data_IF_087092073578
#
_entry.id   IF_087092073578
#
_cell.length_a   1.000
_cell.length_b   1.000
_cell.length_c   1.000
_cell.angle_alpha   90.00
_cell.angle_beta   90.00
_cell.angle_gamma   90.00
#
_symmetry.space_group_name_H-M   'P 1'
#
loop_
_entity.id
_entity.type
_entity.pdbx_description
1 polymer ?
#
# COMPACT_ATOMS: atom_id res chain seq x y z
N UNK A 1 25.65 -3.72 14.20
CA UNK A 1 24.05 -4.14 13.96
C UNK A 1 24.12 -5.66 14.49
N UNK A 2 23.63 -5.81 15.63
CA UNK A 2 23.09 -7.29 15.55
C UNK A 2 22.73 -8.23 14.48
N UNK A 3 23.12 -9.33 14.18
CA UNK A 3 23.05 -10.31 13.02
C UNK A 3 21.51 -10.78 13.58
N UNK A 4 20.51 -10.48 12.11
CA UNK A 4 19.07 -10.47 12.13
C UNK A 4 19.72 -12.08 12.37
N UNK A 5 18.66 -13.47 13.35
CA UNK A 5 18.67 -14.29 12.94
C UNK A 5 17.78 -15.23 11.84
N UNK A 6 18.30 -16.26 11.32
CA UNK A 6 17.67 -17.04 10.49
C UNK A 6 16.04 -17.22 10.35
N UNK A 7 15.48 -16.72 11.48
CA UNK A 7 14.01 -16.98 11.59
C UNK A 7 13.26 -15.31 11.37
N UNK A 8 13.83 -14.71 11.86
CA UNK A 8 13.99 -13.38 11.81
C UNK A 8 14.05 -12.53 10.40
N UNK A 9 15.31 -13.30 9.78
CA UNK A 9 15.35 -13.38 7.97
C UNK A 9 14.39 -14.00 7.43
N UNK A 10 13.71 -14.83 7.35
CA UNK A 10 12.57 -15.68 7.04
C UNK A 10 11.41 -15.13 7.03
N UNK A 11 11.14 -14.25 8.40
CA UNK A 11 9.70 -13.67 8.25
C UNK A 11 9.81 -12.34 7.83
N UNK A 12 11.19 -11.53 7.59
CA UNK A 12 11.49 -10.26 6.81
C UNK A 12 10.38 -10.85 5.48
N UNK A 13 11.52 -11.59 4.88
CA UNK A 13 11.52 -12.18 3.50
C UNK A 13 9.91 -12.70 3.30
N UNK A 14 9.31 -13.44 4.14
CA UNK A 14 7.47 -13.46 4.16
C UNK A 14 7.01 -12.19 3.80
N UNK A 15 6.73 -11.36 4.67
CA UNK A 15 6.25 -10.17 4.80
C UNK A 15 6.63 -9.02 3.81
N UNK A 16 7.54 -8.71 3.21
CA UNK A 16 8.26 -8.32 2.10
C UNK A 16 7.24 -8.87 1.07
N UNK A 17 7.26 -10.12 0.75
CA UNK A 17 6.45 -11.22 -0.43
C UNK A 17 5.58 -10.59 -0.09
N UNK A 18 4.93 -10.79 0.87
CA UNK A 18 3.24 -10.35 1.05
C UNK A 18 2.84 -9.23 0.39
N UNK A 19 3.59 -8.25 0.90
CA UNK A 19 3.09 -6.97 1.02
C UNK A 19 3.65 -6.43 -0.89
N UNK A 20 4.69 -7.22 -1.34
CA UNK A 20 4.88 -6.73 -3.26
C UNK A 20 3.93 -7.64 -4.03
N UNK A 21 3.09 -8.91 -3.33
CA UNK A 21 2.18 -9.71 -3.86
C UNK A 21 0.73 -8.74 -4.14
N UNK A 22 0.74 -8.23 -2.79
CA UNK A 22 -0.38 -7.53 -3.08
C UNK A 22 -0.37 -6.40 -3.96
N UNK A 23 1.12 -5.53 -4.03
CA UNK A 23 1.23 -4.45 -5.48
C UNK A 23 1.07 -5.21 -6.10
N UNK A 24 1.09 -6.30 -6.64
CA UNK A 24 0.60 -7.07 -8.28
C UNK A 24 -0.53 -7.25 -8.66
N UNK A 25 -1.25 -7.14 -7.76
CA UNK A 25 -2.64 -7.18 -7.72
C UNK A 25 -3.44 -6.19 -7.57
N UNK A 26 -2.91 -4.72 -7.34
CA UNK A 26 -3.34 -3.36 -6.85
C UNK A 26 -2.49 -2.22 -8.01
N UNK A 27 -1.79 -2.38 -8.69
CA UNK A 27 -0.82 -1.72 -9.24
C UNK A 27 -2.00 -1.12 -10.76
N UNK A 28 -2.82 -1.65 -11.50
CA UNK A 28 -3.37 -1.10 -12.46
C UNK A 28 -4.93 -0.48 -12.11
N UNK A 29 -5.12 0.58 -11.72
CA UNK A 29 -6.54 1.30 -11.39
C UNK A 29 -6.78 1.70 -12.79
N UNK A 30 -8.09 2.21 -12.91
CA UNK A 30 -8.53 2.27 -14.57
C UNK A 30 -8.22 3.55 -14.49
N UNK A 31 -8.08 3.88 -15.98
CA UNK A 31 -8.30 5.46 -15.94
C UNK A 31 -9.46 5.74 -16.81
N UNK A 32 -10.32 6.60 -16.21
CA UNK A 32 -11.60 6.88 -17.51
C UNK A 32 -11.20 8.26 -17.80
N UNK A 33 -11.57 8.22 -19.34
CA UNK A 33 -11.64 9.30 -20.17
C UNK A 33 -13.31 10.01 -19.91
N UNK A 34 -12.81 11.53 -19.30
CA UNK A 34 -14.31 11.73 -18.86
C UNK A 34 -14.55 13.44 -20.02
N UNK A 35 -15.97 13.17 -20.31
CA UNK A 35 -15.97 14.19 -21.54
C UNK A 35 -16.97 15.48 -20.61
N UNK A 36 -16.13 16.57 -21.05
CA UNK A 36 -16.29 17.97 -20.40
C UNK A 36 -16.83 18.88 -21.53
N UNK A 37 -17.84 19.86 -21.17
CA UNK A 37 -18.23 20.90 -22.22
C UNK A 37 -16.84 22.13 -22.07
N UNK A 38 -16.03 22.30 -21.67
CA UNK A 38 -15.11 23.29 -21.74
C UNK A 38 -14.28 22.18 -22.45
N UNK A 39 -13.57 23.92 -23.73
CA UNK A 39 -12.94 23.21 -25.16
C UNK A 39 -11.15 23.61 -24.54
N UNK A 40 -10.62 22.44 -25.28
CA UNK A 40 -9.25 22.33 -24.37
C UNK A 40 -8.55 21.86 -23.17
N UNK A 41 -9.27 20.85 -22.54
CA UNK A 41 -9.07 20.72 -21.22
C UNK A 41 -9.66 19.33 -21.54
N UNK A 42 -8.74 17.95 -21.32
CA UNK A 42 -8.96 16.56 -21.03
C UNK A 42 -9.28 16.35 -19.56
N UNK A 43 -9.76 16.08 -19.35
CA UNK A 43 -10.51 15.01 -17.75
C UNK A 43 -10.20 13.43 -17.61
N UNK A 44 -9.73 13.28 -16.70
CA UNK A 44 -9.31 11.58 -16.92
C UNK A 44 -9.94 11.16 -14.76
N UNK A 45 -10.52 10.14 -14.74
CA UNK A 45 -10.62 9.58 -13.56
C UNK A 45 -9.73 8.31 -13.21
N UNK A 46 -8.94 9.02 -12.32
CA UNK A 46 -8.12 6.96 -11.67
C UNK A 46 -9.06 6.54 -10.61
N UNK A 47 -9.47 5.52 -11.23
CA UNK A 47 -10.63 5.01 -10.05
C UNK A 47 -9.73 4.19 -9.10
N UNK A 48 -9.42 5.16 -7.94
CA UNK A 48 -8.88 4.18 -6.90
C UNK A 48 -9.64 3.68 -5.68
N UNK A 49 -10.85 3.64 -6.28
CA UNK A 49 -11.95 2.83 -5.05
C UNK A 49 -11.93 1.32 -5.78
N UNK A 50 -11.33 1.22 -6.63
CA UNK A 50 -11.20 -0.50 -6.91
C UNK A 50 -9.90 -1.37 -6.04
N UNK A 51 -9.46 -0.73 -5.01
CA UNK A 51 -8.86 -1.63 -4.40
C UNK A 51 -9.53 -2.30 -3.67
N UNK A 52 -8.80 -3.37 -2.29
CA UNK A 52 -9.71 -3.75 -1.71
C UNK A 52 -10.28 -3.41 -0.41
N UNK A 53 -9.81 -2.41 -0.15
CA UNK A 53 -9.84 -0.84 1.22
C UNK A 53 -10.71 0.04 0.40
N UNK A 54 -11.36 -0.04 -0.77
CA UNK A 54 -11.94 0.94 -1.11
C UNK A 54 -11.74 2.19 -1.58
N UNK A 55 -10.51 2.84 -1.31
CA UNK A 55 -9.59 3.79 -1.58
C UNK A 55 -7.98 3.87 -1.76
N UNK A 56 -7.42 4.93 -2.56
CA UNK A 56 -6.31 5.22 -2.44
C UNK A 56 -5.36 4.94 -1.33
N UNK A 57 -5.94 4.93 0.02
CA UNK A 57 -5.01 4.35 0.95
C UNK A 57 -4.78 3.30 1.12
N UNK A 58 -5.19 2.69 0.70
CA UNK A 58 -4.66 0.67 0.37
C UNK A 58 -2.92 1.03 -0.08
N UNK A 59 -2.91 1.63 -1.17
CA UNK A 59 -1.26 1.86 -1.56
C UNK A 59 -0.13 2.89 -0.43
N UNK A 60 -0.79 3.77 -0.02
CA UNK A 60 -0.13 4.02 1.29
C UNK A 60 0.41 3.43 2.28
N UNK A 61 -0.66 2.46 2.79
CA UNK A 61 -0.53 1.58 3.82
C UNK A 61 0.42 0.82 3.61
N UNK A 62 0.52 -0.15 2.29
CA UNK A 62 1.39 -1.27 1.73
C UNK A 62 2.59 -0.46 1.76
N UNK A 63 3.10 1.09 1.40
CA UNK A 63 4.15 1.76 0.97
C UNK A 63 4.61 1.73 2.34
N UNK A 64 4.19 2.29 3.46
CA UNK A 64 4.25 2.34 4.83
C UNK A 64 5.17 1.11 5.64
N UNK A 65 4.19 0.28 5.52
CA UNK A 65 4.38 -1.07 5.97
C UNK A 65 5.56 -1.83 5.25
N UNK A 66 5.98 -1.88 4.06
CA UNK A 66 7.49 -1.76 3.49
C UNK A 66 8.52 -1.62 3.76
N UNK A 67 8.27 0.04 3.76
CA UNK A 67 9.29 0.92 4.64
C UNK A 67 9.63 0.41 5.92
N UNK A 68 8.85 0.59 7.00
CA UNK A 68 9.19 0.24 8.38
C UNK A 68 9.81 -1.52 8.19
N UNK A 69 9.15 -2.29 7.67
CA UNK A 69 9.95 -3.42 7.43
C UNK A 69 11.68 -3.68 7.05
N UNK A 70 11.39 -3.12 5.50
CA UNK A 70 13.18 -2.64 5.25
C UNK A 70 13.86 -1.61 5.95
N UNK A 71 13.45 -1.06 6.76
CA UNK A 71 14.43 -0.09 8.25
C UNK A 71 14.65 -1.06 9.36
N UNK A 72 13.80 -2.34 9.76
CA UNK A 72 13.71 -2.89 10.83
C UNK A 72 12.71 -2.73 11.58
N UNK A 73 12.07 -1.58 11.59
CA UNK A 73 11.32 -0.82 12.57
C UNK A 73 9.85 -1.71 12.95
N UNK A 74 9.55 -2.64 11.93
CA UNK A 74 8.45 -3.98 12.00
C UNK A 74 8.93 -5.14 11.93
N UNK A 75 8.70 -5.68 13.04
CA UNK A 75 8.81 -7.26 13.24
C UNK A 75 7.19 -7.80 13.50
N UNK A 76 7.77 -9.53 13.85
CA UNK A 76 6.62 -10.43 13.97
C UNK A 76 5.54 -9.76 15.05
N UNK A 77 6.35 -9.67 16.66
CA UNK A 77 5.79 -9.06 17.65
C UNK A 77 4.98 -7.40 17.91
N UNK A 78 5.53 -6.62 16.68
CA UNK A 78 5.09 -5.38 16.74
C UNK A 78 3.96 -5.22 16.62
N UNK A 79 2.91 -4.31 17.68
CA UNK A 79 1.83 -3.45 17.19
C UNK A 79 2.22 -2.43 16.61
N UNK A 80 1.19 -2.34 15.36
CA UNK A 80 1.19 -0.95 14.71
C UNK A 80 0.16 -0.21 15.11
N UNK A 81 0.49 0.75 15.65
CA UNK A 81 -0.84 1.71 16.28
C UNK A 81 -0.90 3.22 15.21
N UNK A 82 -2.36 2.90 14.67
CA UNK A 82 -2.88 4.45 13.37
C UNK A 82 -3.71 5.28 13.99
N UNK A 83 -3.72 6.80 14.09
CA UNK A 83 -4.62 7.28 14.85
C UNK A 83 -5.90 7.61 13.54
N UNK A 84 -6.62 7.85 13.05
CA UNK A 84 -7.26 7.59 11.54
C UNK A 84 -8.73 7.51 12.09
N UNK A 85 -9.63 8.07 11.77
CA UNK A 85 -11.00 8.22 11.69
C UNK A 85 -11.61 7.82 10.13
N UNK A 86 -10.61 8.06 8.99
CA UNK A 86 -10.85 7.77 7.66
C UNK A 86 -10.44 6.80 6.62
N UNK A 87 -10.24 6.20 6.05
CA UNK A 87 -9.78 5.45 4.98
C UNK A 87 -8.57 4.73 4.76
N UNK A 88 -7.51 5.31 6.10
CA UNK A 88 -6.30 4.60 6.25
C UNK A 88 -6.37 3.45 6.95
N UNK A 89 -7.75 4.04 8.30
CA UNK A 89 -7.88 2.72 9.50
C UNK A 89 -8.47 1.25 8.47
N UNK A 90 -8.73 1.46 7.68
CA UNK A 90 -9.52 0.34 6.99
C UNK A 90 -8.38 -0.60 6.16
#
# INVERSE_FOLDING_TARGET
MPKTSTEQRAWIAEAVRIVEADANRSADTHLHALALPTPGVDLYLKDESVHPTGSLKHRLARSLFLYAICNGWLGPDSTVVEASSGSTAV
#
